data_IF_980503022891
#
_entry.id   IF_980503022891
#
_cell.length_a   1.000
_cell.length_b   1.000
_cell.length_c   1.000
_cell.angle_alpha   90.00
_cell.angle_beta   90.00
_cell.angle_gamma   90.00
#
_symmetry.space_group_name_H-M   'P 1'
#
loop_
_entity.id
_entity.type
_entity.pdbx_description
1 polymer ?
#
# COMPACT_ATOMS: atom_id res chain seq x y z
N UNK A 1 58.46 76.19 3.64
CA UNK A 1 58.19 75.80 1.98
C UNK A 1 57.60 74.31 1.63
N UNK A 2 55.96 74.08 2.18
CA UNK A 2 55.34 73.52 1.40
C UNK A 2 55.49 72.22 0.73
N UNK A 3 54.59 71.59 1.02
CA UNK A 3 54.20 70.64 -0.09
C UNK A 3 53.22 69.81 0.34
N UNK A 4 51.76 69.85 0.24
CA UNK A 4 50.63 69.12 0.83
C UNK A 4 50.47 67.79 0.30
N UNK A 5 49.50 66.88 1.23
CA UNK A 5 48.89 65.57 0.44
C UNK A 5 49.33 64.03 0.58
N UNK A 6 49.04 63.55 0.86
CA UNK A 6 47.36 63.21 1.21
C UNK A 6 47.27 61.86 2.30
N UNK A 7 46.18 61.75 3.16
CA UNK A 7 45.87 60.77 3.77
C UNK A 7 45.72 59.37 2.87
N UNK A 8 46.12 58.63 2.98
CA UNK A 8 46.13 57.08 2.76
C UNK A 8 44.90 56.07 3.97
N UNK A 9 43.76 56.34 3.45
CA UNK A 9 42.85 55.62 3.78
C UNK A 9 43.02 54.30 4.37
N UNK A 10 42.13 54.30 5.84
CA UNK A 10 42.06 52.73 6.03
C UNK A 10 41.43 51.68 5.17
N UNK A 11 41.10 51.32 4.41
CA UNK A 11 40.25 50.54 3.40
C UNK A 11 39.49 49.32 4.59
N UNK A 12 38.11 49.20 5.30
CA UNK A 12 37.64 48.57 5.64
C UNK A 12 37.53 47.64 4.95
N UNK A 13 38.29 45.84 5.60
CA UNK A 13 37.58 44.45 5.05
C UNK A 13 36.41 44.82 5.76
N UNK A 14 35.20 44.92 4.78
CA UNK A 14 33.74 44.09 5.54
C UNK A 14 33.26 43.92 4.23
N UNK A 15 33.04 42.84 3.92
CA UNK A 15 31.87 42.12 3.67
C UNK A 15 32.21 41.10 2.53
N UNK A 16 32.13 39.79 2.82
CA UNK A 16 31.97 38.51 2.78
C UNK A 16 31.18 37.40 3.77
N UNK A 17 30.30 37.82 3.80
CA UNK A 17 29.13 36.95 4.38
C UNK A 17 27.75 37.04 3.97
N UNK A 18 27.39 37.85 3.10
CA UNK A 18 25.80 38.04 2.13
C UNK A 18 25.32 37.47 1.13
N UNK A 19 26.22 36.47 0.93
CA UNK A 19 25.78 35.67 -0.86
C UNK A 19 25.36 34.26 -0.53
N UNK A 20 25.26 33.93 0.82
CA UNK A 20 24.72 32.55 0.84
C UNK A 20 23.08 32.13 0.93
N UNK A 21 22.57 33.66 1.41
CA UNK A 21 21.09 33.34 1.35
C UNK A 21 19.94 33.45 0.40
N UNK A 22 20.35 33.43 -0.81
CA UNK A 22 20.03 33.96 -2.31
C UNK A 22 19.69 32.40 -3.04
N UNK A 23 20.01 30.96 -2.24
CA UNK A 23 19.83 29.63 -3.33
C UNK A 23 17.94 29.62 -2.45
N UNK A 24 17.24 28.84 -3.34
CA UNK A 24 15.97 28.70 -3.27
C UNK A 24 15.73 27.26 -2.07
N UNK A 25 15.45 27.24 -1.14
CA UNK A 25 15.10 26.48 -0.49
C UNK A 25 14.79 25.13 -1.27
N UNK A 26 15.36 23.95 -1.63
CA UNK A 26 14.38 23.01 -1.97
C UNK A 26 13.37 22.68 -1.81
N UNK A 27 12.47 22.58 -2.55
CA UNK A 27 11.08 22.33 -1.62
C UNK A 27 11.13 21.24 -0.59
N UNK A 28 11.12 21.06 0.30
CA UNK A 28 10.97 19.89 1.14
C UNK A 28 9.99 18.52 0.48
N UNK A 29 10.74 17.58 0.00
CA UNK A 29 9.46 16.70 -0.20
C UNK A 29 8.88 16.28 0.61
N UNK A 30 7.54 16.67 0.79
CA UNK A 30 6.64 15.78 1.23
C UNK A 30 7.17 14.43 1.70
N UNK A 31 7.09 14.11 3.12
CA UNK A 31 7.34 12.55 3.71
C UNK A 31 5.67 11.79 3.39
N UNK A 32 5.90 11.12 2.41
CA UNK A 32 4.51 10.29 2.27
C UNK A 32 4.58 9.54 2.86
N UNK A 33 3.32 9.39 3.58
CA UNK A 33 3.03 8.37 4.46
C UNK A 33 2.46 7.01 4.01
N UNK A 34 3.19 5.52 3.75
CA UNK A 34 2.30 4.75 3.37
C UNK A 34 1.42 4.10 4.48
N UNK A 35 0.58 3.46 4.07
CA UNK A 35 -0.84 2.96 4.70
C UNK A 35 -1.82 2.44 4.35
N UNK A 36 -1.81 1.00 5.08
CA UNK A 36 -3.27 -0.07 4.69
C UNK A 36 -4.37 0.89 4.03
N UNK A 37 -5.32 0.77 3.28
CA UNK A 37 -6.60 1.51 3.03
C UNK A 37 -6.19 2.82 2.12
N UNK A 38 -5.18 3.40 1.91
CA UNK A 38 -4.78 4.59 1.12
C UNK A 38 -4.69 4.33 -0.48
N UNK A 39 -5.28 4.99 -1.46
CA UNK A 39 -4.76 5.10 -2.84
C UNK A 39 -3.67 4.94 -2.80
N UNK A 40 -3.57 3.13 -4.32
CA UNK A 40 -2.64 3.74 -5.14
C UNK A 40 -2.53 4.11 -6.52
N UNK A 41 -1.58 4.20 -7.12
CA UNK A 41 -2.41 4.26 -8.66
C UNK A 41 -1.23 3.93 -9.56
N UNK A 42 -1.05 2.84 -10.59
CA UNK A 42 -0.08 2.09 -11.50
C UNK A 42 -0.94 2.12 -12.97
N UNK A 43 -0.08 2.79 -14.27
CA UNK A 43 -0.85 3.18 -14.84
C UNK A 43 -2.34 4.06 -15.09
N UNK A 44 -3.01 3.18 -15.61
CA UNK A 44 -4.51 3.88 -15.34
C UNK A 44 -5.26 3.40 -14.26
N UNK A 45 -5.04 2.41 -13.76
CA UNK A 45 -5.55 1.49 -12.48
C UNK A 45 -5.34 2.39 -11.07
N UNK A 46 -6.27 2.50 -10.40
CA UNK A 46 -6.82 2.98 -9.20
C UNK A 46 -6.92 1.98 -8.01
N UNK A 47 -6.39 1.66 -7.34
CA UNK A 47 -6.42 0.72 -6.29
C UNK A 47 -6.49 1.00 -4.76
N UNK A 48 -6.64 0.12 -4.10
CA UNK A 48 -6.64 0.13 -2.61
C UNK A 48 -5.27 -0.64 -2.29
N UNK A 49 -4.32 -0.16 -1.11
CA UNK A 49 -2.94 -0.77 -0.38
C UNK A 49 -3.99 -1.87 0.76
N UNK A 50 -3.74 -3.37 0.82
CA UNK A 50 -4.20 -4.04 1.23
C UNK A 50 -3.71 -4.12 3.18
N UNK A 51 -2.14 -4.12 2.62
CA UNK A 51 -1.52 -4.22 3.87
C UNK A 51 -0.19 -3.72 3.76
N UNK A 52 0.71 -2.59 5.01
CA UNK A 52 1.92 -2.71 5.00
C UNK A 52 2.85 -2.69 6.19
N UNK A 53 3.99 -3.95 5.79
CA UNK A 53 4.61 -4.20 6.84
C UNK A 53 5.93 -2.90 7.40
N UNK A 54 5.70 -2.00 7.85
CA UNK A 54 6.56 -1.20 7.92
C UNK A 54 8.42 -1.18 7.99
N UNK A 55 8.28 -2.66 9.03
CA UNK A 55 9.69 -3.03 9.48
C UNK A 55 10.61 -4.01 8.15
N UNK A 56 9.66 -4.24 7.47
CA UNK A 56 10.39 -4.83 5.92
C UNK A 56 10.09 -3.44 4.79
N UNK A 57 9.45 -2.55 5.20
CA UNK A 57 9.39 -1.60 3.73
C UNK A 57 8.42 -2.38 2.58
N UNK A 58 7.78 -2.96 2.67
CA UNK A 58 6.90 -4.12 1.81
C UNK A 58 5.34 -3.46 2.43
N UNK A 59 4.41 -3.45 1.23
CA UNK A 59 3.27 -3.68 0.86
C UNK A 59 2.87 -4.06 -0.03
N UNK A 60 1.37 -4.50 -0.09
CA UNK A 60 0.77 -5.44 -0.58
C UNK A 60 -0.59 -4.94 -1.32
N UNK A 61 -1.01 -5.25 -2.25
CA UNK A 61 -2.32 -4.70 -2.72
C UNK A 61 -2.94 -6.09 -3.76
N UNK A 62 -3.92 -5.88 -4.63
CA UNK A 62 -4.06 -7.22 -5.82
C UNK A 62 -3.71 -7.23 -6.98
N UNK A 63 -3.18 -8.21 -7.16
CA UNK A 63 -1.92 -8.79 -8.53
C UNK A 63 -2.78 -8.01 -10.10
N UNK A 64 -4.04 -7.86 -10.10
CA UNK A 64 -4.69 -7.08 -11.14
C UNK A 64 -4.29 -5.77 -11.45
N UNK A 65 -4.22 -5.41 -9.91
CA UNK A 65 -4.10 -3.59 -10.02
C UNK A 65 -2.40 -3.40 -10.37
N UNK A 66 -1.40 -4.10 -10.89
CA UNK A 66 0.12 -4.06 -11.46
C UNK A 66 -0.12 -3.18 -13.07
N UNK A 67 0.71 -2.08 -12.68
CA UNK A 67 1.44 -1.73 -14.21
C UNK A 67 2.27 -1.91 -14.79
N UNK A 68 2.24 -2.10 -16.11
CA UNK A 68 3.31 -2.47 -17.07
C UNK A 68 4.67 -1.89 -16.65
N UNK A 69 4.52 -0.75 -15.71
CA UNK A 69 6.12 -0.27 -15.30
C UNK A 69 6.65 -1.06 -13.96
N UNK A 70 5.87 -1.37 -13.49
CA UNK A 70 6.14 -1.91 -12.19
C UNK A 70 6.56 -0.37 -10.87
N UNK A 71 5.74 0.45 -11.64
CA UNK A 71 5.89 1.95 -10.53
C UNK A 71 4.90 1.95 -9.63
N UNK A 72 4.86 2.22 -8.38
CA UNK A 72 3.43 2.00 -7.61
C UNK A 72 3.36 3.89 -7.10
N UNK A 73 2.49 4.32 -7.28
CA UNK A 73 2.31 6.15 -6.70
C UNK A 73 0.79 6.42 -5.66
N UNK A 74 0.94 7.13 -5.38
CA UNK A 74 0.29 7.44 -4.05
C UNK A 74 -1.08 8.08 -5.27
N UNK A 75 -2.20 8.89 -4.52
CA UNK A 75 -3.18 9.73 -4.94
C UNK A 75 -2.47 11.09 -6.34
N UNK A 76 -1.51 11.39 -5.19
CA UNK A 76 -0.63 12.51 -5.79
C UNK A 76 0.21 12.79 -7.06
N UNK A 77 0.72 11.41 -7.23
CA UNK A 77 1.73 10.75 -8.42
C UNK A 77 2.98 11.02 -7.85
N UNK A 78 2.83 10.81 -6.51
CA UNK A 78 4.17 10.41 -5.34
C UNK A 78 4.65 8.65 -5.64
N UNK A 79 5.88 8.33 -6.53
CA UNK A 79 6.15 7.16 -6.48
C UNK A 79 6.87 7.08 -4.81
N UNK A 80 5.94 5.76 -4.42
CA UNK A 80 5.68 5.13 -3.54
C UNK A 80 6.58 4.07 -2.87
N UNK A 81 7.02 3.27 -4.29
CA UNK A 81 7.88 2.00 -4.71
C UNK A 81 7.95 0.98 -5.71
N UNK A 82 7.70 -0.16 -5.77
CA UNK A 82 8.39 -0.48 -7.02
C UNK A 82 7.24 -2.27 -6.90
N UNK A 83 7.32 -2.58 -7.85
CA UNK A 83 6.50 -4.07 -7.99
C UNK A 83 7.98 -4.87 -7.71
N UNK A 84 7.23 -5.81 -6.76
CA UNK A 84 8.54 -6.64 -6.15
C UNK A 84 8.64 -8.37 -6.46
N UNK A 85 6.93 -8.50 -6.29
CA UNK A 85 6.14 -9.90 -7.08
C UNK A 85 4.83 -9.47 -7.13
N UNK A 86 4.30 -10.52 -7.75
CA UNK A 86 2.64 -10.58 -8.28
C UNK A 86 2.52 -11.81 -8.56
N UNK A 87 0.98 -12.54 -8.75
CA UNK A 87 0.48 -13.60 -9.23
C UNK A 87 -0.90 -12.81 -9.42
N UNK A 88 -1.39 -13.42 -10.81
CA UNK A 88 -2.94 -12.84 -11.29
C UNK A 88 -3.40 -14.06 -12.15
N UNK A 89 -4.47 -14.45 -11.17
CA UNK A 89 -5.29 -15.56 -11.97
C UNK A 89 -6.46 -14.92 -12.30
N UNK A 90 -6.39 -13.52 -11.54
CA UNK A 90 -8.43 -13.51 -11.18
C UNK A 90 -8.98 -13.34 -12.88
N UNK A 91 -10.35 -14.12 -12.97
CA UNK A 91 -11.04 -14.79 -13.63
C UNK A 91 -11.74 -13.38 -14.16
N UNK A 92 -12.28 -13.67 -15.49
CA UNK A 92 -12.81 -12.38 -16.53
C UNK A 92 -14.66 -12.48 -16.13
N UNK A 93 -15.05 -13.91 -15.57
CA UNK A 93 -16.38 -14.12 -15.24
C UNK A 93 -17.00 -13.67 -14.44
N UNK A 94 -18.49 -13.89 -14.13
CA UNK A 94 -19.43 -13.14 -13.26
C UNK A 94 -19.94 -13.84 -12.11
N UNK A 95 -19.27 -15.20 -12.19
CA UNK A 95 -18.95 -16.68 -11.25
C UNK A 95 -17.59 -17.36 -11.40
N UNK A 96 -17.21 -17.84 -9.83
CA UNK A 96 -15.89 -18.51 -10.27
C UNK A 96 -16.45 -19.93 -9.05
N UNK A 97 -15.50 -20.69 -9.98
CA UNK A 97 -15.83 -22.69 -9.18
C UNK A 97 -15.42 -22.40 -7.79
N UNK A 98 -15.84 -22.68 -6.93
CA UNK A 98 -15.51 -22.66 -5.44
C UNK A 98 -14.40 -23.72 -5.20
N UNK A 99 -14.04 -24.66 -6.22
CA UNK A 99 -12.47 -25.38 -6.33
C UNK A 99 -11.44 -24.93 -7.33
N UNK A 100 -11.61 -23.59 -7.36
CA UNK A 100 -10.49 -23.18 -8.11
C UNK A 100 -9.72 -22.49 -7.15
N UNK A 101 -8.63 -22.79 -7.62
CA UNK A 101 -7.53 -21.95 -6.31
C UNK A 101 -7.11 -20.51 -7.74
N UNK A 102 -7.06 -19.36 -7.06
CA UNK A 102 -7.31 -17.46 -6.56
C UNK A 102 -6.06 -17.22 -6.20
N UNK A 103 -5.44 -16.76 -7.07
CA UNK A 103 -4.28 -15.93 -6.54
C UNK A 103 -3.50 -14.94 -7.24
N UNK A 104 -4.02 -13.64 -6.62
CA UNK A 104 -4.04 -12.47 -6.51
C UNK A 104 -3.60 -11.34 -5.72
N UNK A 105 -2.35 -11.17 -6.18
CA UNK A 105 -1.46 -10.22 -4.98
C UNK A 105 -0.70 -9.45 -5.58
N UNK A 106 0.09 -8.47 -5.84
CA UNK A 106 0.76 -8.05 -5.77
C UNK A 106 2.00 -7.43 -4.19
N UNK A 107 3.51 -7.59 -4.05
CA UNK A 107 4.14 -7.53 -3.46
C UNK A 107 4.47 -5.87 -3.73
N UNK A 108 5.16 -5.37 -3.08
CA UNK A 108 5.74 -3.56 -3.41
C UNK A 108 6.64 -3.31 -2.47
N UNK A 109 7.88 -3.29 -3.00
CA UNK A 109 9.12 -2.62 -2.33
C UNK A 109 8.97 -1.21 -2.32
N UNK A 110 8.85 -0.83 -0.71
CA UNK A 110 8.44 0.35 -0.49
C UNK A 110 9.88 1.88 -1.22
N UNK A 111 9.79 2.57 -1.24
CA UNK A 111 11.38 3.29 -1.66
C UNK A 111 11.68 4.25 -0.25
N UNK A 112 12.81 4.10 0.39
CA UNK A 112 13.76 3.99 1.23
C UNK A 112 12.99 5.48 2.13
N UNK A 113 12.35 6.86 1.16
CA UNK A 113 12.56 7.74 1.66
C UNK A 113 11.17 8.05 2.01
N UNK A 114 10.09 7.12 1.94
CA UNK A 114 9.16 7.03 2.71
C UNK A 114 8.54 6.70 3.88
N UNK A 115 7.55 7.90 5.07
CA UNK A 115 7.09 6.87 5.93
C UNK A 115 6.25 5.57 5.91
N UNK A 116 6.22 4.63 6.39
CA UNK A 116 5.19 3.42 6.51
C UNK A 116 4.87 3.09 8.19
N UNK A 117 3.37 2.72 7.91
CA UNK A 117 3.03 2.43 9.35
C UNK A 117 2.23 1.29 8.89
N UNK A 118 1.41 0.61 9.55
CA UNK A 118 0.39 -0.31 9.34
C UNK A 118 -1.29 0.17 10.19
N UNK A 119 -1.37 1.28 10.08
CA UNK A 119 -2.40 2.17 10.65
C UNK A 119 -4.01 2.30 10.10
N UNK A 120 -5.18 1.48 9.51
CA UNK A 120 -5.74 1.70 9.09
C UNK A 120 -6.42 3.51 9.35
N UNK A 121 -7.09 3.84 8.12
CA UNK A 121 -7.70 5.31 8.08
C UNK A 121 -8.51 5.33 9.42
N UNK A 122 -9.29 4.17 9.95
CA UNK A 122 -10.13 4.51 11.39
C UNK A 122 -8.97 4.80 12.69
N UNK A 123 -7.73 4.66 12.38
CA UNK A 123 -7.06 4.77 13.74
C UNK A 123 -6.45 3.17 13.96
N UNK A 124 -7.09 2.37 13.43
CA UNK A 124 -6.94 0.71 13.73
C UNK A 124 -5.72 0.24 12.94
N UNK A 125 -4.94 -0.49 13.85
CA UNK A 125 -3.46 -0.69 13.64
C UNK A 125 -4.23 -2.47 13.25
N UNK A 126 -3.77 -2.75 11.71
CA UNK A 126 -3.80 -4.01 10.89
C UNK A 126 -2.41 -4.74 11.66
N UNK A 127 -3.03 -6.26 12.03
CA UNK A 127 -1.63 -7.41 12.35
C UNK A 127 -1.95 -8.03 11.54
N UNK A 128 -0.23 -8.91 11.04
CA UNK A 128 -0.41 -10.00 9.95
C UNK A 128 -0.12 -11.30 10.85
N UNK A 129 -1.47 -11.82 10.83
CA UNK A 129 -1.13 -13.85 11.38
C UNK A 129 -1.25 -14.81 9.89
N UNK A 130 -0.91 -15.04 9.00
CA UNK A 130 -1.07 -15.70 8.48
C UNK A 130 -1.63 -17.42 8.60
N UNK A 131 -1.40 -17.62 9.86
CA UNK A 131 -2.07 -19.01 10.80
C UNK A 131 -3.31 -18.90 10.83
N UNK A 132 -4.36 -17.44 10.55
CA UNK A 132 -5.13 -17.33 11.39
C UNK A 132 -6.13 -18.20 10.68
N UNK A 133 -7.08 -18.78 10.83
CA UNK A 133 -8.13 -19.53 9.50
C UNK A 133 -9.22 -18.59 9.69
N UNK A 134 -9.98 -18.79 8.70
CA UNK A 134 -11.63 -18.09 8.53
C UNK A 134 -12.82 -19.63 8.94
N UNK A 135 -13.61 -18.80 9.25
CA UNK A 135 -14.99 -19.63 8.98
C UNK A 135 -16.55 -18.53 8.87
N UNK A 136 -17.17 -19.64 7.72
CA UNK A 136 -18.11 -19.25 7.54
C UNK A 136 -19.10 -18.18 8.75
N UNK A 137 -19.54 -17.13 8.98
CA UNK A 137 -20.56 -16.57 9.55
C UNK A 137 -19.60 -15.61 10.36
N UNK A 138 -18.47 -16.08 10.50
CA UNK A 138 -17.74 -14.84 11.35
C UNK A 138 -17.31 -13.46 10.95
N UNK A 139 -17.98 -12.30 11.75
CA UNK A 139 -17.78 -11.26 11.45
C UNK A 139 -16.47 -10.91 10.56
N UNK A 140 -16.74 -9.68 9.88
CA UNK A 140 -15.28 -9.35 8.83
C UNK A 140 -15.58 -8.16 8.63
N UNK A 141 -14.79 -7.33 8.27
CA UNK A 141 -14.90 -5.67 7.56
C UNK A 141 -14.13 -5.58 6.21
N UNK A 142 -14.03 -5.01 5.23
CA UNK A 142 -13.30 -4.79 4.41
C UNK A 142 -12.90 -3.09 4.11
N UNK A 143 -12.13 -2.96 4.01
CA UNK A 143 -11.78 -1.26 3.87
C UNK A 143 -10.98 -1.10 2.27
N UNK A 144 -11.95 -0.21 1.52
CA UNK A 144 -11.91 0.23 0.54
C UNK A 144 -11.89 1.77 -0.11
N UNK A 145 -10.82 2.35 -1.03
CA UNK A 145 -10.49 3.66 -0.94
C UNK A 145 -11.76 4.74 -0.98
N UNK A 146 -12.50 3.76 -2.08
CA UNK A 146 -14.03 4.43 -2.07
C UNK A 146 -15.24 4.20 -1.49
N UNK A 147 -15.48 3.27 -1.01
CA UNK A 147 -16.50 2.66 0.03
C UNK A 147 -15.95 3.14 1.38
N UNK A 148 -14.59 2.96 1.71
CA UNK A 148 -14.24 2.95 2.95
C UNK A 148 -14.53 1.83 3.73
N UNK A 149 -14.79 2.00 5.09
CA UNK A 149 -15.03 0.47 6.11
C UNK A 149 -16.46 0.10 5.70
N UNK A 150 -16.68 -1.10 5.45
CA UNK A 150 -18.02 -1.79 5.60
C UNK A 150 -17.65 -3.54 6.73
N UNK A 151 -18.43 -3.83 6.64
CA UNK A 151 -18.36 -4.85 7.26
C UNK A 151 -19.83 -5.94 7.23
N UNK A 152 -19.48 -6.94 7.71
CA UNK A 152 -21.17 -7.77 7.66
C UNK A 152 -19.79 -9.58 7.64
N UNK A 153 -20.45 -10.41 6.99
CA UNK A 153 -20.22 -11.69 7.08
C UNK A 153 -18.78 -12.33 6.54
N UNK A 154 -18.37 -13.16 6.98
CA UNK A 154 -17.87 -14.59 5.76
C UNK A 154 -18.67 -14.93 5.08
N UNK A 155 -18.67 -15.52 4.08
CA UNK A 155 -20.32 -16.26 3.57
C UNK A 155 -19.87 -17.51 3.15
N UNK A 156 -18.30 -17.54 2.42
CA UNK A 156 -18.06 -19.26 1.84
C UNK A 156 -16.49 -19.02 2.16
N UNK A 157 -15.50 -20.26 2.72
CA UNK A 157 -13.98 -20.30 2.75
C UNK A 157 -13.86 -21.38 1.27
N UNK A 158 -12.98 -20.92 0.50
CA UNK A 158 -12.85 -21.74 -0.16
C UNK A 158 -11.03 -21.98 -0.16
N UNK A 159 -10.34 -22.75 -1.50
CA UNK A 159 -9.08 -23.53 -1.84
C UNK A 159 -8.49 -21.69 -2.03
N UNK A 160 -7.72 -21.27 -1.03
CA UNK A 160 -6.72 -19.87 -1.32
C UNK A 160 -7.81 -18.40 -1.56
N UNK A 161 -9.01 -18.45 -1.23
CA UNK A 161 -10.12 -17.30 -1.01
C UNK A 161 -11.14 -17.89 -0.65
N UNK A 162 -12.40 -16.31 -0.36
CA UNK A 162 -13.48 -16.45 0.44
C UNK A 162 -14.31 -15.29 -0.11
N UNK A 163 -15.33 -15.53 0.24
CA UNK A 163 -16.50 -14.58 -0.30
C UNK A 163 -17.27 -14.19 1.08
N UNK A 164 -17.44 -12.88 0.96
CA UNK A 164 -18.09 -11.70 2.15
C UNK A 164 -19.82 -11.61 1.70
N UNK A 165 -20.43 -11.50 2.75
CA UNK A 165 -21.98 -10.77 2.35
C UNK A 165 -22.10 -10.22 3.65
N UNK A 166 -23.21 -9.33 3.69
CA UNK A 166 -24.65 -8.53 5.02
C UNK A 166 -23.70 -7.82 4.87
N UNK A 167 -23.33 -6.90 4.22
CA UNK A 167 -22.83 -5.39 4.41
C UNK A 167 -21.82 -5.15 4.26
N UNK A 168 -20.92 -6.04 3.57
CA UNK A 168 -19.92 -6.13 2.90
C UNK A 168 -20.19 -5.15 1.30
N UNK A 169 -19.76 -4.08 1.19
CA UNK A 169 -19.59 -2.80 -0.45
C UNK A 169 -18.24 -2.86 -0.50
N UNK A 170 -18.33 -3.08 -2.05
CA UNK A 170 -17.01 -2.46 -2.97
C UNK A 170 -17.23 -1.87 -3.94
N UNK A 171 -16.38 -1.07 -4.43
CA UNK A 171 -17.34 -0.24 -6.05
C UNK A 171 -15.30 -0.42 -6.88
N UNK A 172 -15.65 0.11 -7.95
CA UNK A 172 -14.19 0.11 -8.44
C UNK A 172 -12.95 1.15 -8.40
N UNK A 173 -11.60 0.33 -7.78
CA UNK A 173 -10.77 1.27 -6.77
C UNK A 173 -10.44 0.84 -5.31
N UNK A 174 -11.32 -0.68 -5.15
CA UNK A 174 -11.07 -0.99 -3.65
C UNK A 174 -10.40 -1.98 -3.80
N UNK A 175 -10.71 -3.03 -5.26
CA UNK A 175 -9.68 -3.86 -5.37
C UNK A 175 -7.81 -3.78 -4.50
N UNK A 176 -7.92 -4.79 -3.78
CA UNK A 176 -6.65 -4.89 -3.01
C UNK A 176 -6.62 -4.33 -1.40
N UNK A 177 -7.66 -3.76 -1.26
CA UNK A 177 -7.66 -2.99 -0.39
C UNK A 177 -7.95 -4.21 1.34
N UNK A 178 -7.59 -3.87 1.99
CA UNK A 178 -7.39 -4.75 3.41
C UNK A 178 -8.69 -5.85 4.01
N UNK A 179 -8.78 -7.07 3.88
CA UNK A 179 -10.42 -7.44 4.49
C UNK A 179 -9.32 -8.24 6.16
N UNK A 180 -10.28 -8.02 6.82
CA UNK A 180 -9.69 -8.29 8.24
C UNK A 180 -11.12 -8.52 9.40
N UNK A 181 -10.98 -9.17 10.44
CA UNK A 181 -11.43 -9.28 11.36
C UNK A 181 -11.09 -8.52 12.73
N UNK A 182 -11.75 -8.08 13.24
CA UNK A 182 -11.88 -7.08 14.39
C UNK A 182 -12.59 -7.60 15.53
N UNK A 183 -12.47 -8.55 16.20
CA UNK A 183 -12.57 -9.08 17.71
C UNK A 183 -12.57 -8.36 18.42
N UNK A 184 -13.76 -7.67 19.76
CA UNK A 184 -13.89 -6.81 20.54
C UNK A 184 -12.98 -5.38 20.28
N UNK A 185 -13.20 -5.15 18.96
CA UNK A 185 -12.70 -3.75 18.83
C UNK A 185 -11.03 -3.60 19.11
N UNK A 186 -10.08 -4.77 18.85
CA UNK A 186 -8.57 -4.50 19.37
C UNK A 186 -8.05 -4.78 17.84
N UNK A 187 -6.87 -4.80 17.45
CA UNK A 187 -6.09 -4.60 16.52
C UNK A 187 -7.15 -5.32 14.99
N UNK A 188 -7.33 -5.01 13.92
CA UNK A 188 -7.69 -5.74 13.09
C UNK A 188 -6.38 -7.07 12.33
N UNK A 189 -7.00 -8.08 12.69
CA UNK A 189 -6.40 -9.06 11.93
C UNK A 189 -6.35 -9.11 10.68
N UNK A 190 -5.26 -9.21 9.67
CA UNK A 190 -5.53 -9.68 8.22
C UNK A 190 -5.88 -11.29 7.94
N UNK A 191 -6.92 -10.83 6.87
CA UNK A 191 -7.18 -12.32 6.64
C UNK A 191 -7.27 -12.43 4.95
N UNK A 192 -7.13 -10.87 4.55
CA UNK A 192 -7.39 -11.15 2.80
C UNK A 192 -7.13 -10.23 1.81
N UNK A 193 -6.54 -9.69 1.16
CA UNK A 193 -6.92 -8.92 0.03
C UNK A 193 -7.94 -9.30 -0.67
N UNK A 194 -8.75 -7.96 -0.66
CA UNK A 194 -9.91 -7.64 -1.62
C UNK A 194 -9.31 -8.16 -3.18
N UNK A 195 -10.27 -8.43 -3.59
CA UNK A 195 -10.27 -8.75 -4.91
C UNK A 195 -11.73 -8.34 -6.37
N UNK A 196 -12.74 -8.67 -6.28
CA UNK A 196 -13.47 -8.49 -6.99
C UNK A 196 -14.80 -8.25 -6.08
N UNK A 197 -16.18 -8.74 -7.30
CA UNK A 197 -17.42 -9.09 -6.83
C UNK A 197 -17.87 -10.17 -7.80
N UNK A 198 -17.86 -11.91 -6.89
CA UNK A 198 -18.45 -12.69 -7.94
C UNK A 198 -19.87 -13.17 -7.77
N UNK A 199 -20.71 -12.81 -8.70
CA UNK A 199 -21.98 -13.05 -8.18
C UNK A 199 -22.48 -12.00 -7.60
N UNK A 200 -23.05 -11.90 -6.19
CA UNK A 200 -23.77 -11.00 -5.43
C UNK A 200 -22.42 -11.00 -4.31
N UNK A 201 -21.17 -11.75 -4.16
CA UNK A 201 -20.60 -11.55 -3.20
C UNK A 201 -19.20 -11.00 -3.05
N UNK A 202 -18.86 -9.73 -2.59
CA UNK A 202 -17.55 -9.29 -2.47
C UNK A 202 -16.69 -10.60 -1.89
N UNK A 203 -15.45 -10.70 -2.87
CA UNK A 203 -14.76 -11.49 -2.85
C UNK A 203 -13.23 -11.09 -2.89
N UNK A 204 -12.46 -11.98 -1.85
CA UNK A 204 -10.98 -11.86 -0.95
C UNK A 204 -9.81 -12.72 -1.53
N UNK A 205 -8.97 -13.26 -1.54
CA UNK A 205 -7.50 -13.97 -1.59
C UNK A 205 -7.58 -14.06 -0.20
N UNK A 206 -7.35 -15.05 0.29
CA UNK A 206 -6.75 -15.72 1.69
C UNK A 206 -5.32 -15.11 1.72
N UNK A 207 -4.98 -14.10 3.06
CA UNK A 207 -3.70 -13.67 3.25
C UNK A 207 -3.24 -15.08 3.91
N UNK A 208 -3.37 -15.91 4.26
CA UNK A 208 -2.25 -17.16 4.63
C UNK A 208 -2.10 -17.55 3.16
N UNK A 209 -2.34 -17.83 2.40
CA UNK A 209 -2.15 -18.31 0.74
C UNK A 209 -1.13 -17.56 0.61
N UNK A 210 -1.87 -15.98 0.11
CA UNK A 210 -0.93 -15.20 -0.38
C UNK A 210 0.31 -15.20 0.51
N UNK A 211 0.48 -14.94 1.67
CA UNK A 211 2.16 -14.83 2.39
C UNK A 211 2.71 -16.10 1.86
N UNK A 212 2.11 -17.64 1.71
CA UNK A 212 3.03 -18.56 1.38
C UNK A 212 3.38 -18.53 0.01
N UNK A 213 2.60 -18.02 -0.92
CA UNK A 213 2.70 -17.66 -2.39
C UNK A 213 4.04 -16.39 -2.42
N UNK A 214 4.00 -15.66 -1.53
CA UNK A 214 5.04 -14.22 -1.46
C UNK A 214 6.45 -15.12 -1.18
N UNK A 215 6.46 -15.91 -0.16
CA UNK A 215 7.78 -16.20 0.06
C UNK A 215 7.98 -17.24 -0.67
N UNK A 216 7.44 -18.21 -1.09
CA UNK A 216 8.04 -19.23 -2.91
C UNK A 216 8.30 -17.98 -3.58
N UNK A 217 7.28 -16.82 -3.80
CA UNK A 217 8.07 -16.11 -5.24
C UNK A 217 8.96 -15.14 -4.81
N UNK A 218 9.61 -14.48 -3.70
CA UNK A 218 10.98 -13.75 -3.80
C UNK A 218 12.32 -14.32 -3.07
N UNK A 219 11.58 -16.21 -2.64
CA UNK A 219 12.30 -16.80 -2.41
C UNK A 219 13.09 -17.75 -3.75
N UNK A 220 12.53 -18.15 -4.25
CA UNK A 220 12.78 -18.46 -5.93
C UNK A 220 13.53 -17.14 -6.62
N UNK A 221 13.39 -15.44 -6.33
CA UNK A 221 14.06 -15.06 -6.99
C UNK A 221 15.79 -14.49 -6.59
N UNK A 222 15.84 -15.07 -5.31
CA UNK A 222 16.89 -14.95 -4.09
C UNK A 222 18.07 -16.25 -4.83
N UNK A 223 17.36 -17.33 -5.09
CA UNK A 223 18.20 -18.73 -5.83
C UNK A 223 18.34 -18.12 -7.57
N UNK A 224 17.74 -17.24 -8.30
CA UNK A 224 17.99 -16.99 -9.21
C UNK A 224 18.95 -16.09 -9.88
N UNK A 225 19.38 -15.81 -8.46
CA UNK A 225 21.01 -14.68 -8.45
C UNK A 225 22.36 -15.33 -8.49
#
# INVERSE_FOLDING_TARGET
MVHRLATRAFAASVTVAALASLLPAAPAKADVLVYPGMEIRQDNRVCTLGYVDPALKVAFTAGHCRGGGGVVTDRGGTVIGRLAAFRDNTPSGTTVSTSQVINDYEAIVLDNDVTANNILPSGRPLVSDPGLSLAPGQPICHYGVITGETCGTVQSVNNGWFTMSNGVQSHNGDSGGPVYLAPGGGPGQLVGIFNSVWGDFPAAVSWGATSQQVREDLGARDNAR
#
